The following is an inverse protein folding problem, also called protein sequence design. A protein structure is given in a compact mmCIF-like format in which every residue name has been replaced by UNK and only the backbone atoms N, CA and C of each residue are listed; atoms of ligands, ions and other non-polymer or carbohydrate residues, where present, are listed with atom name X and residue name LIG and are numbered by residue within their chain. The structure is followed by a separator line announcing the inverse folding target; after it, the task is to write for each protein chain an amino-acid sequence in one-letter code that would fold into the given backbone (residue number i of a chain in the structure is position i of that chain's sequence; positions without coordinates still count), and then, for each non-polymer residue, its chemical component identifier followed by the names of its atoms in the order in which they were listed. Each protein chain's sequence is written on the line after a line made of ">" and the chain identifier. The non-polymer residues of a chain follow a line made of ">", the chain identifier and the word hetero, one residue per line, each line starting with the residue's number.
data_IF_614474052582
#
_entry.id   IF_614474052582
#
_cell.length_a   1.000
_cell.length_b   1.000
_cell.length_c   1.000
_cell.angle_alpha   90.00
_cell.angle_beta   90.00
_cell.angle_gamma   90.00
#
_symmetry.space_group_name_H-M   'P 1'
#
loop_
_entity.id
_entity.type
_entity.pdbx_description
1 polymer ?
#
# COMPACT_ATOMS: atom_id res chain seq x y z
N UNK A 1 40.08 30.88 -25.49
CA UNK A 1 39.03 29.59 -24.89
C UNK A 1 38.26 29.99 -23.90
N UNK A 2 36.64 30.50 -24.34
CA UNK A 2 35.79 30.72 -23.14
C UNK A 2 35.36 29.62 -22.84
N UNK A 3 35.24 29.44 -21.45
CA UNK A 3 34.69 28.38 -20.65
C UNK A 3 33.86 28.80 -20.19
N UNK A 4 32.63 28.10 -20.85
CA UNK A 4 31.03 28.53 -20.53
C UNK A 4 30.85 27.49 -19.44
N UNK A 5 30.75 28.37 -18.02
CA UNK A 5 30.53 28.17 -16.59
C UNK A 5 28.46 28.41 -17.09
N UNK A 6 28.00 26.84 -17.52
CA UNK A 6 26.42 26.74 -17.77
C UNK A 6 26.47 26.52 -16.09
N UNK A 7 25.82 27.79 -15.57
CA UNK A 7 25.04 27.44 -14.39
C UNK A 7 23.71 26.66 -14.27
N UNK A 8 23.32 25.65 -13.80
CA UNK A 8 22.40 24.86 -13.81
C UNK A 8 21.02 25.95 -13.84
N UNK A 9 19.75 25.79 -14.47
CA UNK A 9 18.70 26.04 -14.57
C UNK A 9 17.67 25.43 -13.22
N UNK A 10 18.07 26.45 -12.20
CA UNK A 10 17.56 26.01 -10.77
C UNK A 10 15.98 25.59 -11.01
N UNK A 11 15.44 26.36 -11.89
CA UNK A 11 13.70 26.27 -12.31
C UNK A 11 13.76 25.17 -13.20
N UNK A 12 14.33 24.74 -14.21
CA UNK A 12 14.56 23.10 -15.09
C UNK A 12 14.43 22.42 -13.93
N UNK A 13 15.44 22.24 -13.39
CA UNK A 13 16.25 21.17 -12.03
C UNK A 13 14.81 20.68 -11.27
N UNK A 14 14.05 22.12 -10.78
CA UNK A 14 12.54 21.95 -9.52
C UNK A 14 11.51 21.23 -10.56
N UNK A 15 11.41 21.70 -11.63
CA UNK A 15 10.01 20.94 -12.38
C UNK A 15 10.58 20.16 -12.80
N UNK A 16 11.79 19.56 -13.34
CA UNK A 16 12.03 17.68 -13.08
C UNK A 16 11.71 16.86 -11.87
N UNK A 17 12.67 17.92 -10.56
CA UNK A 17 12.44 16.82 -9.63
C UNK A 17 11.23 16.84 -9.19
N UNK A 18 10.18 17.61 -9.12
CA UNK A 18 8.91 17.54 -8.50
C UNK A 18 7.98 16.90 -9.73
N UNK A 19 8.64 16.41 -11.17
CA UNK A 19 8.03 15.25 -11.70
C UNK A 19 8.19 14.39 -11.54
N UNK A 20 9.36 13.82 -11.13
CA UNK A 20 9.82 12.41 -10.01
C UNK A 20 9.42 12.40 -9.39
N UNK A 21 8.73 13.08 -7.72
CA UNK A 21 7.83 13.22 -6.91
C UNK A 21 6.48 12.85 -7.18
N UNK A 22 5.95 13.76 -8.33
CA UNK A 22 4.48 12.92 -8.33
C UNK A 22 4.40 11.61 -9.36
N UNK A 23 5.33 11.51 -10.12
CA UNK A 23 5.23 10.12 -10.39
C UNK A 23 5.04 9.01 -9.46
N UNK A 24 6.66 9.06 -8.66
CA UNK A 24 6.43 8.61 -7.54
C UNK A 24 5.10 8.26 -5.99
N UNK A 25 4.59 9.82 -5.74
CA UNK A 25 3.73 9.67 -4.79
C UNK A 25 2.19 8.68 -5.71
N UNK A 26 1.98 9.12 -7.10
CA UNK A 26 1.19 8.17 -7.67
C UNK A 26 1.43 6.65 -8.06
N UNK A 27 2.64 6.32 -8.06
CA UNK A 27 2.69 5.09 -8.09
C UNK A 27 2.94 4.26 -6.48
N UNK A 28 2.90 5.23 -5.44
CA UNK A 28 2.79 4.86 -4.18
C UNK A 28 1.26 5.00 -4.09
N UNK A 29 0.59 5.52 -4.35
CA UNK A 29 -1.05 5.29 -4.11
C UNK A 29 -1.38 4.37 -4.97
N UNK A 30 -1.22 4.16 -5.84
CA UNK A 30 -1.62 2.97 -6.63
C UNK A 30 -1.51 1.83 -6.47
N UNK A 31 0.21 1.19 -6.05
CA UNK A 31 0.43 0.14 -5.09
C UNK A 31 -0.72 0.05 -3.95
N UNK A 32 -0.73 0.69 -3.27
CA UNK A 32 -1.49 0.76 -1.88
C UNK A 32 -3.12 0.65 -2.26
N UNK A 33 -3.49 1.38 -3.14
CA UNK A 33 -4.98 0.68 -3.78
C UNK A 33 -4.89 -0.67 -4.21
N UNK A 34 -3.81 -1.07 -4.80
CA UNK A 34 -4.15 -2.67 -5.25
C UNK A 34 -3.58 -3.63 -4.31
N UNK A 35 -2.82 -2.92 -3.05
CA UNK A 35 -2.47 -3.60 -1.85
C UNK A 35 -4.28 -3.65 -0.85
N UNK A 36 -5.15 -3.14 -1.18
CA UNK A 36 -5.90 -2.70 -0.40
C UNK A 36 -6.57 -3.67 -0.89
N UNK A 37 -7.13 -3.34 -2.22
CA UNK A 37 -8.15 -4.16 -3.02
C UNK A 37 -7.92 -5.90 -2.81
N UNK A 38 -6.32 -6.28 -2.83
CA UNK A 38 -6.34 -7.57 -2.69
C UNK A 38 -6.36 -7.95 -1.20
N UNK A 39 -5.89 -7.69 -0.23
CA UNK A 39 -6.11 -8.10 0.90
C UNK A 39 -7.33 -7.94 1.34
N UNK A 40 -8.28 -7.33 0.87
CA UNK A 40 -9.55 -7.00 1.69
C UNK A 40 -10.57 -8.60 0.86
N UNK A 41 -10.06 -8.18 -0.37
CA UNK A 41 -10.78 -9.74 -1.29
C UNK A 41 -10.91 -10.87 -0.39
N UNK A 42 -9.13 -11.23 -0.02
CA UNK A 42 -8.69 -12.53 1.00
C UNK A 42 -9.65 -12.63 1.92
N UNK A 43 -9.32 -11.24 2.67
CA UNK A 43 -10.18 -10.94 4.02
C UNK A 43 -11.10 -11.48 3.69
N UNK A 44 -12.28 -11.27 2.92
CA UNK A 44 -13.37 -11.55 3.15
C UNK A 44 -14.01 -12.97 2.18
N UNK A 45 -12.68 -13.46 1.94
CA UNK A 45 -12.59 -15.02 1.69
C UNK A 45 -12.47 -15.71 2.86
N UNK A 46 -11.77 -15.50 3.61
CA UNK A 46 -11.53 -15.88 4.62
C UNK A 46 -12.48 -15.94 5.72
N UNK A 47 -13.44 -14.58 5.89
CA UNK A 47 -14.53 -14.56 6.69
C UNK A 47 -15.63 -15.64 6.19
N UNK A 48 -15.60 -15.11 5.02
CA UNK A 48 -16.44 -16.65 4.33
C UNK A 48 -16.79 -18.19 5.09
N UNK A 49 -15.56 -18.40 4.91
CA UNK A 49 -14.67 -19.70 5.40
C UNK A 49 -15.14 -19.92 7.16
N UNK A 50 -14.75 -18.49 7.73
CA UNK A 50 -15.00 -18.79 9.10
C UNK A 50 -16.37 -18.82 9.56
N UNK A 51 -17.44 -18.34 8.27
CA UNK A 51 -19.44 -18.22 9.04
C UNK A 51 -19.17 -19.24 8.89
N UNK A 52 -18.92 -19.95 7.30
CA UNK A 52 -19.57 -21.51 6.77
C UNK A 52 -19.15 -22.56 8.43
N UNK A 53 -17.94 -22.69 9.20
CA UNK A 53 -17.58 -23.16 10.05
C UNK A 53 -17.84 -22.97 11.38
N UNK A 54 -19.08 -22.10 11.60
CA UNK A 54 -19.85 -21.12 12.47
C UNK A 54 -18.75 -20.50 13.34
N UNK A 55 -17.54 -20.05 13.18
CA UNK A 55 -16.74 -19.77 13.75
C UNK A 55 -16.82 -18.22 13.70
N UNK A 56 -16.03 -17.53 15.23
CA UNK A 56 -16.72 -15.49 14.91
C UNK A 56 -15.75 -14.93 13.81
N UNK A 57 -16.07 -14.46 13.54
CA UNK A 57 -16.05 -13.39 12.24
C UNK A 57 -15.90 -11.82 12.98
N UNK A 58 -14.95 -11.64 12.87
CA UNK A 58 -14.56 -10.16 13.04
C UNK A 58 -15.17 -9.14 12.41
N UNK A 59 -16.24 -8.41 13.26
CA UNK A 59 -16.83 -7.10 12.18
C UNK A 59 -15.29 -6.19 11.90
N UNK A 60 -15.89 -5.71 10.77
CA UNK A 60 -14.88 -4.23 10.30
C UNK A 60 -15.07 -2.98 11.59
N UNK A 61 -13.88 -3.02 12.17
CA UNK A 61 -13.53 -2.15 13.45
C UNK A 61 -13.15 -0.64 12.69
N UNK A 62 -12.59 -0.49 11.21
CA UNK A 62 -12.52 0.76 10.65
C UNK A 62 -13.47 0.44 9.42
N UNK A 63 -13.93 1.02 9.01
CA UNK A 63 -15.37 0.87 8.02
C UNK A 63 -14.71 1.89 7.13
N UNK A 64 -15.34 2.05 5.98
CA UNK A 64 -14.95 2.92 4.61
C UNK A 64 -15.21 3.90 4.94
N UNK A 65 -14.37 5.15 5.00
CA UNK A 65 -13.22 5.41 4.34
C UNK A 65 -11.72 5.15 5.04
N UNK A 66 -12.03 4.73 5.98
CA UNK A 66 -11.07 5.41 6.84
C UNK A 66 -9.24 3.92 6.56
N UNK A 67 -10.42 2.32 6.61
CA UNK A 67 -9.55 1.27 6.50
C UNK A 67 -8.29 1.73 4.75
N UNK A 68 -9.25 2.32 4.22
CA UNK A 68 -8.41 2.14 3.17
C UNK A 68 -7.49 3.46 2.85
N UNK A 69 -7.79 4.65 3.65
CA UNK A 69 -6.49 5.54 3.77
C UNK A 69 -5.55 4.87 4.73
N UNK A 70 -5.88 4.32 5.60
CA UNK A 70 -4.71 3.29 6.67
C UNK A 70 -3.77 2.51 5.79
N UNK A 71 -4.65 1.54 4.64
CA UNK A 71 -3.83 0.72 4.30
C UNK A 71 -3.25 1.35 3.29
N UNK A 72 -3.52 2.37 2.13
CA UNK A 72 -2.76 3.04 1.37
C UNK A 72 -1.41 3.82 2.07
N UNK A 73 -1.77 4.49 2.75
CA UNK A 73 -0.70 5.06 3.79
C UNK A 73 0.55 4.24 3.89
N UNK A 74 0.07 3.42 4.82
CA UNK A 74 0.71 2.26 5.47
C UNK A 74 1.31 1.20 5.05
N UNK A 75 0.50 0.41 3.57
CA UNK A 75 0.72 -0.67 3.02
C UNK A 75 2.11 -1.23 3.03
N UNK A 76 3.50 -0.24 2.70
CA UNK A 76 4.83 -1.11 2.62
C UNK A 76 4.91 -1.46 3.83
N UNK A 77 4.54 -1.05 5.37
CA UNK A 77 5.06 -1.87 6.70
C UNK A 77 4.41 -2.37 6.94
N UNK A 78 2.94 -2.68 6.11
CA UNK A 78 2.00 -3.88 6.67
C UNK A 78 2.60 -4.93 6.07
N UNK A 79 2.77 -4.73 4.40
CA UNK A 79 3.46 -6.01 3.82
C UNK A 79 4.12 -6.32 4.08
N UNK A 80 5.07 -5.62 4.55
CA UNK A 80 6.84 -5.90 5.61
C UNK A 80 6.45 -7.43 6.55
N UNK A 81 5.80 -6.99 7.70
CA UNK A 81 5.45 -7.23 8.84
C UNK A 81 4.49 -8.43 8.65
N UNK A 82 3.79 -8.85 7.50
CA UNK A 82 2.81 -9.55 7.01
C UNK A 82 4.09 -10.73 6.47
N UNK A 83 5.01 -10.18 5.38
CA UNK A 83 5.89 -11.38 5.03
C UNK A 83 6.87 -11.61 5.96
N UNK A 84 7.51 -11.01 6.74
CA UNK A 84 7.87 -11.20 8.05
C UNK A 84 7.56 -12.53 9.14
N UNK A 85 6.48 -12.16 9.38
CA UNK A 85 5.74 -13.33 10.18
C UNK A 85 4.52 -14.37 9.15
N UNK A 86 4.38 -14.57 8.02
CA UNK A 86 3.39 -14.87 7.63
C UNK A 86 3.43 -15.72 6.46
N UNK A 87 4.88 -15.17 5.98
CA UNK A 87 5.12 -15.34 4.32
C UNK A 87 4.41 -14.75 3.13
N UNK A 88 3.18 -13.92 3.56
CA UNK A 88 2.74 -13.50 2.71
C UNK A 88 2.20 -12.27 2.39
N UNK A 89 2.22 -11.20 1.96
CA UNK A 89 2.02 -9.84 2.33
C UNK A 89 0.51 -9.64 2.12
N UNK A 90 -0.01 -10.58 2.37
CA UNK A 90 -1.88 -10.62 2.14
C UNK A 90 -2.12 -11.51 3.29
N UNK A 91 -1.25 -10.83 4.82
CA UNK A 91 -1.92 -12.32 5.83
C UNK A 91 -3.89 -11.63 6.10
N UNK A 92 -4.28 -12.74 6.70
CA UNK A 92 -5.58 -12.84 7.27
C UNK A 92 -5.50 -13.51 8.35
N UNK A 93 -6.25 -13.74 9.35
CA UNK A 93 -6.21 -15.10 10.11
C UNK A 93 -6.70 -16.38 9.27
N UNK A 94 -6.79 -16.80 8.26
CA UNK A 94 -6.85 -17.92 8.08
C UNK A 94 -5.54 -17.97 7.42
N UNK A 95 -4.80 -17.55 7.64
CA UNK A 95 -3.03 -17.58 7.20
C UNK A 95 -2.24 -18.83 7.87
N UNK A 96 -2.84 -18.59 9.47
CA UNK A 96 -2.20 -19.62 10.82
C UNK A 96 -2.63 -20.97 10.81
N UNK A 97 -3.33 -21.17 9.45
CA UNK A 97 -4.07 -22.56 9.99
C UNK A 97 -3.17 -23.86 10.03
#
# INVERSE_FOLDING_TARGET
>A
MKVANGTPDIRRIGARVLRVLVALGLLYVALGLGFHIKWKHDLDACRALRRARGEFVEPEVFAWPLSLALDVANWPVYAYWNVYHDGTPFATPCTHR
#
